data_IF_496389828784
#
_entry.id   IF_496389828784
#
_cell.length_a   1.000
_cell.length_b   1.000
_cell.length_c   1.000
_cell.angle_alpha   90.00
_cell.angle_beta   90.00
_cell.angle_gamma   90.00
#
_symmetry.space_group_name_H-M   'P 1'
#
loop_
_entity.id
_entity.type
_entity.pdbx_description
1 polymer ?
#
# COMPACT_ATOMS: atom_id res chain seq x y z
N UNK A 1 13.82 -4.22 10.30
CA UNK A 1 14.45 -4.83 9.25
C UNK A 1 13.81 -4.61 7.94
N UNK A 2 12.55 -4.01 8.42
CA UNK A 2 11.29 -3.69 6.71
C UNK A 2 12.14 -2.29 6.54
N UNK A 3 12.06 -1.28 7.50
CA UNK A 3 12.85 0.06 7.21
C UNK A 3 13.70 -0.07 6.54
N UNK A 4 14.93 -1.24 6.79
CA UNK A 4 16.49 -0.89 6.69
C UNK A 4 15.85 -1.53 4.60
N UNK A 5 15.76 -2.76 4.67
CA UNK A 5 15.61 -3.17 3.20
C UNK A 5 14.54 -2.03 2.49
N UNK A 6 13.71 -1.31 2.76
CA UNK A 6 13.14 -0.29 2.22
C UNK A 6 14.21 0.73 1.62
N UNK A 7 14.85 1.48 2.41
CA UNK A 7 15.85 2.25 2.07
C UNK A 7 16.71 2.10 1.68
N UNK A 8 16.98 0.59 1.79
CA UNK A 8 18.41 -0.05 0.62
C UNK A 8 17.72 0.43 -0.77
N UNK A 9 16.70 -0.43 -0.92
CA UNK A 9 15.79 -0.70 -1.97
C UNK A 9 15.79 1.07 -2.78
N UNK A 10 15.32 1.61 -2.25
CA UNK A 10 14.99 3.18 -3.02
C UNK A 10 15.52 4.18 -3.02
N UNK A 11 17.09 3.50 -2.60
CA UNK A 11 18.49 4.66 -2.39
C UNK A 11 18.37 5.38 -3.87
N UNK A 12 18.32 6.26 -3.69
CA UNK A 12 18.41 7.46 -5.12
C UNK A 12 16.91 8.09 -5.59
N UNK A 13 16.01 7.43 -5.02
CA UNK A 13 14.68 7.20 -5.69
C UNK A 13 14.37 9.08 -5.05
N UNK A 14 13.55 9.65 -5.79
CA UNK A 14 12.80 10.64 -5.45
C UNK A 14 11.29 10.61 -5.44
N UNK A 15 10.52 11.58 -4.57
CA UNK A 15 9.04 11.63 -5.15
C UNK A 15 9.15 12.62 -6.38
N UNK A 16 7.47 13.24 -6.59
CA UNK A 16 7.24 14.02 -7.72
C UNK A 16 7.30 15.32 -6.52
N UNK A 17 7.59 16.01 -5.43
CA UNK A 17 7.87 16.88 -5.31
C UNK A 17 10.12 17.28 -4.93
N UNK A 18 10.38 16.47 -5.72
CA UNK A 18 12.12 16.05 -5.68
C UNK A 18 12.43 15.71 -3.89
N UNK A 19 11.23 15.45 -3.06
CA UNK A 19 12.23 14.52 -1.79
C UNK A 19 12.12 12.77 -1.97
N UNK A 20 13.44 12.76 -0.90
CA UNK A 20 13.80 11.03 -1.17
C UNK A 20 12.40 10.29 -1.02
N UNK A 21 12.31 9.20 -1.68
CA UNK A 21 11.15 8.60 -1.92
C UNK A 21 10.87 7.65 -0.72
N UNK A 22 11.68 7.59 0.12
CA UNK A 22 11.65 6.96 0.83
C UNK A 22 10.54 7.60 2.20
N UNK A 23 10.70 8.97 1.99
CA UNK A 23 9.50 9.60 2.86
C UNK A 23 8.26 8.96 2.67
N UNK A 24 7.70 8.87 1.51
CA UNK A 24 6.58 8.06 1.55
C UNK A 24 6.31 6.74 2.39
N UNK A 25 6.99 5.52 2.04
CA UNK A 25 6.62 4.42 2.63
C UNK A 25 6.91 4.77 4.22
N UNK A 26 7.59 5.70 4.80
CA UNK A 26 7.43 6.19 6.19
C UNK A 26 6.23 6.59 6.74
N UNK A 27 5.41 7.91 5.90
CA UNK A 27 4.23 8.13 6.13
C UNK A 27 3.39 7.33 6.21
N UNK A 28 3.38 6.22 5.08
CA UNK A 28 2.77 5.38 5.26
C UNK A 28 2.75 4.49 6.46
N UNK A 29 3.42 4.05 6.91
CA UNK A 29 3.98 3.24 7.91
C UNK A 29 3.38 3.70 9.24
N UNK A 30 3.58 5.26 9.19
CA UNK A 30 3.02 5.75 10.87
C UNK A 30 1.71 6.13 10.26
N UNK A 31 1.02 6.12 9.11
CA UNK A 31 -0.87 5.80 9.39
C UNK A 31 -1.29 4.86 9.73
N UNK A 32 -0.68 3.49 9.47
CA UNK A 32 -1.07 2.14 10.06
C UNK A 32 -0.75 1.79 11.59
N UNK A 33 -1.73 0.76 12.25
CA UNK A 33 -1.92 1.00 13.70
C UNK A 33 -1.04 -0.53 13.87
N UNK A 34 -1.23 -1.52 13.11
CA UNK A 34 -1.00 -2.91 13.86
C UNK A 34 0.84 -3.39 13.07
N UNK A 35 1.21 -3.90 13.88
CA UNK A 35 2.86 -4.01 13.21
C UNK A 35 2.75 -5.06 11.93
N UNK A 36 1.99 -5.87 11.43
CA UNK A 36 2.10 -6.68 10.28
C UNK A 36 1.61 -5.46 9.08
N UNK A 37 1.09 -4.21 9.61
CA UNK A 37 0.68 -3.18 8.73
C UNK A 37 1.67 -2.24 8.41
N UNK A 38 2.43 -1.95 9.14
CA UNK A 38 3.91 -1.17 9.75
C UNK A 38 4.74 -1.39 8.79
N UNK A 39 4.54 -2.73 8.73
CA UNK A 39 5.76 -3.64 7.89
C UNK A 39 5.49 -3.69 6.58
N UNK A 40 4.51 -4.32 6.05
CA UNK A 40 4.26 -3.96 4.45
C UNK A 40 3.95 -2.91 3.89
N UNK A 41 3.27 -1.74 4.66
CA UNK A 41 3.42 -0.28 4.61
C UNK A 41 5.01 0.12 4.27
N UNK A 42 5.54 0.00 4.90
CA UNK A 42 7.70 -0.04 4.10
C UNK A 42 7.97 -0.81 2.95
N UNK A 43 7.41 -1.67 2.58
CA UNK A 43 7.83 -2.40 1.94
C UNK A 43 6.87 -2.38 0.49
N UNK A 44 5.41 -1.73 0.69
CA UNK A 44 4.79 -2.09 -0.42
C UNK A 44 4.63 -1.78 -1.85
N UNK A 45 5.79 -0.73 -2.12
CA UNK A 45 6.08 -0.31 -3.41
C UNK A 45 7.87 -1.08 -3.84
N UNK A 46 8.22 -1.78 -2.85
CA UNK A 46 9.09 -2.25 -3.39
C UNK A 46 9.19 -3.17 -4.63
N UNK A 47 8.32 -3.89 -4.19
CA UNK A 47 8.54 -5.47 -5.56
C UNK A 47 8.02 -4.68 -7.06
N UNK A 48 7.36 -3.37 -6.88
CA UNK A 48 7.07 -2.88 -8.23
C UNK A 48 8.05 -1.99 -8.56
N UNK A 49 8.60 -1.00 -7.69
CA UNK A 49 9.55 -0.25 -8.20
C UNK A 49 11.07 0.31 -8.01
N UNK A 50 11.68 -0.71 -7.26
CA UNK A 50 12.81 -1.90 -7.58
C UNK A 50 13.36 -3.65 -7.82
N UNK A 51 14.29 -3.25 -7.63
CA UNK A 51 15.12 -5.53 -7.99
C UNK A 51 14.29 -6.33 -7.46
N UNK A 52 14.08 -5.69 -5.95
CA UNK A 52 13.22 -7.04 -4.93
C UNK A 52 12.06 -7.25 -5.12
N UNK A 53 12.42 -9.12 -5.41
CA UNK A 53 11.32 -10.22 -5.64
C UNK A 53 10.89 -10.96 -4.24
N UNK A 54 9.79 -11.32 -4.63
CA UNK A 54 8.91 -11.94 -3.50
C UNK A 54 9.73 -13.07 -2.43
N UNK A 55 10.62 -13.82 -3.69
CA UNK A 55 11.53 -14.85 -3.22
C UNK A 55 13.00 -13.60 -2.52
N UNK A 56 13.18 -12.84 -2.64
CA UNK A 56 13.83 -12.07 -1.47
C UNK A 56 13.37 -12.10 -0.10
N UNK A 57 12.46 -11.57 -0.04
CA UNK A 57 11.39 -10.98 0.72
C UNK A 57 11.51 -12.34 1.85
N UNK A 58 10.96 -13.20 1.44
CA UNK A 58 10.99 -15.34 2.18
C UNK A 58 12.55 -15.13 2.91
N UNK A 59 13.31 -15.24 1.61
CA UNK A 59 14.76 -15.27 1.88
C UNK A 59 15.34 -14.25 3.21
N UNK A 60 15.28 -13.10 3.12
CA UNK A 60 14.98 -12.36 4.28
C UNK A 60 13.80 -12.81 6.05
N UNK A 61 13.08 -13.89 5.44
CA UNK A 61 12.83 -14.34 6.61
C UNK A 61 11.56 -13.48 6.79
N UNK A 62 10.73 -12.68 6.30
CA UNK A 62 9.33 -12.26 6.19
C UNK A 62 8.06 -13.47 6.24
N UNK A 63 6.88 -13.38 6.83
CA UNK A 63 6.17 -14.09 6.92
C UNK A 63 5.45 -14.34 5.63
N UNK A 64 4.59 -15.34 5.20
CA UNK A 64 4.10 -15.73 4.00
C UNK A 64 2.86 -14.93 3.49
N UNK A 65 2.44 -14.49 4.93
CA UNK A 65 1.39 -13.31 5.37
C UNK A 65 1.32 -11.93 4.47
N UNK A 66 2.71 -11.86 4.86
CA UNK A 66 3.32 -10.31 4.38
C UNK A 66 3.59 -10.43 2.95
N UNK A 67 4.29 -11.65 2.80
CA UNK A 67 4.84 -11.63 1.21
C UNK A 67 3.36 -11.51 0.47
N UNK A 68 2.61 -12.62 0.68
CA UNK A 68 0.82 -12.31 0.01
C UNK A 68 0.65 -10.83 -0.24
N UNK A 69 0.19 -10.34 1.08
CA UNK A 69 -0.16 -8.77 0.91
C UNK A 69 0.46 -7.96 0.00
N UNK A 70 2.35 -8.17 -0.19
CA UNK A 70 3.23 -7.65 -0.49
C UNK A 70 2.83 -7.80 -2.14
N UNK A 71 2.71 -9.00 -2.70
CA UNK A 71 2.37 -9.65 -4.29
C UNK A 71 0.76 -8.57 -4.54
N UNK A 72 0.28 -8.69 -3.53
CA UNK A 72 -1.20 -8.36 -3.74
C UNK A 72 -1.16 -6.58 -4.13
N UNK A 73 -0.45 -5.96 -3.52
CA UNK A 73 -0.12 -4.68 -3.69
C UNK A 73 1.07 -4.53 -4.75
N UNK A 74 1.25 -4.94 -5.54
CA UNK A 74 2.30 -4.72 -7.11
C UNK A 74 1.31 -5.26 -7.79
N UNK A 75 1.00 -4.23 -8.67
CA UNK A 75 0.36 -4.37 -9.80
C UNK A 75 0.91 -4.70 -11.25
N UNK A 76 0.28 -5.46 -11.69
CA UNK A 76 0.48 -6.51 -12.93
C UNK A 76 0.54 -5.09 -14.29
N UNK A 77 1.14 -5.48 -15.26
CA UNK A 77 1.77 -4.43 -16.13
C UNK A 77 0.60 -3.76 -16.83
N UNK A 78 -0.54 -4.96 -17.30
CA UNK A 78 -1.06 -4.64 -18.07
C UNK A 78 -2.55 -4.87 -17.07
N UNK A 79 -2.64 -4.70 -16.12
CA UNK A 79 -3.70 -4.75 -14.91
C UNK A 79 -4.16 -3.30 -15.14
N UNK A 80 -6.19 -3.38 -14.73
CA UNK A 80 -6.65 -2.51 -15.46
C UNK A 80 -6.79 -2.09 -14.06
N UNK A 81 -7.03 -0.21 -13.02
CA UNK A 81 -6.79 0.18 -11.94
C UNK A 81 -7.17 -0.47 -11.09
N UNK A 82 -8.55 -0.53 -11.81
CA UNK A 82 -9.73 -1.02 -10.56
C UNK A 82 -10.04 -2.51 -10.30
N UNK A 83 -9.54 -3.51 -11.14
CA UNK A 83 -9.50 -4.29 -11.00
C UNK A 83 -8.45 -5.14 -9.76
N UNK A 84 -7.48 -4.22 -10.60
CA UNK A 84 -6.13 -4.12 -9.38
C UNK A 84 -6.85 -3.62 -7.96
N UNK A 85 -7.62 -2.77 -7.23
CA UNK A 85 -8.11 -2.20 -6.52
C UNK A 85 -9.40 -3.28 -5.85
N UNK A 86 -9.78 -3.95 -7.13
CA UNK A 86 -10.70 -5.34 -6.52
C UNK A 86 -10.36 -6.52 -5.89
N UNK A 87 -8.99 -6.79 -6.38
CA UNK A 87 -7.58 -7.86 -5.48
C UNK A 87 -7.62 -7.66 -4.74
N UNK A 88 -7.36 -5.94 -4.61
CA UNK A 88 -6.79 -5.70 -3.28
C UNK A 88 -7.90 -6.21 -1.81
N UNK A 89 -9.08 -5.80 -2.52
CA UNK A 89 -10.14 -5.44 -1.61
C UNK A 89 -10.30 -7.42 -0.59
N UNK A 90 -9.50 -8.33 -1.72
CA UNK A 90 -9.44 -9.39 -1.20
C UNK A 90 -8.59 -9.91 0.04
N UNK A 91 -7.62 -9.10 0.35
CA UNK A 91 -6.78 -9.38 1.10
C UNK A 91 -6.75 -8.00 2.26
N UNK A 92 -6.86 -8.56 3.27
CA UNK A 92 -7.79 -7.24 4.46
C UNK A 92 -6.17 -6.53 5.04
N UNK A 93 -5.16 -6.97 4.89
CA UNK A 93 -4.17 -6.61 5.16
C UNK A 93 -3.63 -5.66 4.55
N UNK A 94 -3.32 -5.97 2.95
CA UNK A 94 -3.38 -5.32 1.71
C UNK A 94 -4.33 -3.62 1.78
N UNK A 95 -5.47 -4.37 1.89
CA UNK A 95 -6.49 -3.56 1.91
C UNK A 95 -6.49 -2.05 2.77
N UNK A 96 -6.07 -2.65 3.76
CA UNK A 96 -5.50 -1.23 4.80
C UNK A 96 -4.36 -0.61 4.71
N UNK A 97 -3.49 -0.74 4.23
CA UNK A 97 -2.09 -0.55 3.81
C UNK A 97 -2.63 0.36 2.74
N UNK A 98 -2.80 -0.17 1.62
CA UNK A 98 -3.63 0.62 0.60
C UNK A 98 -4.47 1.76 0.95
N UNK A 99 -5.09 1.53 1.77
CA UNK A 99 -6.09 3.15 2.35
C UNK A 99 -4.95 3.85 2.95
N UNK A 100 -3.88 3.78 3.60
CA UNK A 100 -3.29 4.31 4.33
C UNK A 100 -2.19 5.12 3.14
N UNK A 101 -2.06 4.22 2.15
CA UNK A 101 -1.06 4.52 0.92
C UNK A 101 -2.03 5.69 -0.21
N UNK A 102 -3.43 5.46 0.14
CA UNK A 102 -4.19 6.54 -1.33
C UNK A 102 -4.59 7.75 0.07
N UNK A 103 -4.66 7.29 1.11
CA UNK A 103 -4.55 8.76 1.71
C UNK A 103 -3.36 9.89 1.95
N UNK A 104 -1.94 9.27 1.36
CA UNK A 104 -0.94 10.02 1.79
C UNK A 104 -0.96 10.22 0.18
N UNK A 105 -1.19 9.58 -0.73
CA UNK A 105 -1.10 9.92 -2.00
C UNK A 105 -1.90 11.04 -2.73
N UNK A 106 -3.21 11.27 -1.59
CA UNK A 106 -4.19 12.44 -2.25
C UNK A 106 -4.05 13.37 -1.44
N UNK A 107 -3.03 13.31 -0.71
CA UNK A 107 -2.51 14.92 -0.62
C UNK A 107 -1.68 15.82 -1.38
N UNK A 108 -2.10 16.41 -2.27
CA UNK A 108 -1.57 17.30 -3.59
C UNK A 108 -0.74 18.12 -2.94
N UNK A 109 -0.86 19.16 -1.65
CA UNK A 109 0.17 20.31 -1.55
C UNK A 109 1.27 19.82 -1.15
N UNK A 110 2.00 18.62 -1.43
CA UNK A 110 3.48 18.32 -1.97
C UNK A 110 3.92 18.30 -3.52
N UNK A 111 2.76 18.77 -4.11
CA UNK A 111 2.91 18.10 -5.52
C UNK A 111 3.20 20.35 -5.94
N UNK A 112 4.27 20.63 -6.22
CA UNK A 112 4.97 22.05 -6.95
C UNK A 112 3.94 21.92 -8.60
N UNK A 113 2.94 23.08 -8.54
CA UNK A 113 2.50 23.49 -9.92
C UNK A 113 1.55 21.98 -10.08
N UNK A 114 0.74 21.42 -9.57
CA UNK A 114 -0.12 20.44 -10.27
C UNK A 114 -0.42 20.41 -11.26
N UNK A 115 -0.67 19.67 -12.49
CA UNK A 115 -0.82 19.36 -13.36
C UNK A 115 -2.50 18.81 -13.76
N UNK A 116 -3.14 19.08 -14.91
CA UNK A 116 -4.19 17.91 -14.74
C UNK A 116 -4.30 16.41 -15.53
N UNK A 117 -3.01 16.09 -15.21
CA UNK A 117 -2.51 14.40 -15.29
C UNK A 117 -2.80 14.42 -13.56
N UNK A 118 -2.44 15.18 -13.12
CA UNK A 118 -2.39 14.88 -11.42
C UNK A 118 -3.66 14.97 -10.84
N UNK A 119 -4.43 15.74 -11.26
CA UNK A 119 -5.63 16.04 -11.24
C UNK A 119 -6.47 15.09 -11.44
N UNK A 120 -6.55 14.03 -12.56
CA UNK A 120 -6.75 12.89 -13.27
C UNK A 120 -6.68 11.75 -12.19
N UNK A 121 -5.01 11.67 -11.66
CA UNK A 121 -4.89 10.41 -10.78
C UNK A 121 -5.71 10.59 -9.83
N UNK A 122 -5.42 11.89 -8.81
CA UNK A 122 -6.47 12.37 -7.85
C UNK A 122 -8.23 11.52 -8.05
N UNK A 123 -8.66 12.15 -8.93
CA UNK A 123 -9.77 11.50 -9.08
C UNK A 123 -9.98 10.00 -9.17
N UNK A 124 -9.05 9.42 -9.76
CA UNK A 124 -8.86 7.71 -9.91
C UNK A 124 -8.95 7.21 -8.34
N UNK A 125 -7.74 7.75 -7.50
CA UNK A 125 -7.43 7.77 -6.05
C UNK A 125 -8.75 8.09 -5.24
N UNK A 126 -9.01 8.65 -5.68
CA UNK A 126 -10.86 8.52 -4.76
C UNK A 126 -11.43 7.66 -4.84
N UNK A 127 -12.32 7.42 -6.24
CA UNK A 127 -12.82 5.89 -6.23
C UNK A 127 -12.13 5.05 -5.96
N UNK A 128 -10.91 4.37 -6.13
CA UNK A 128 -10.21 3.64 -5.31
C UNK A 128 -10.26 3.33 -3.86
N UNK A 129 -10.16 4.50 -2.88
CA UNK A 129 -10.55 4.79 -1.47
C UNK A 129 -11.74 4.72 -1.21
N UNK A 130 -13.09 4.95 -2.13
CA UNK A 130 -13.97 4.32 -1.45
C UNK A 130 -14.87 3.02 -1.48
N UNK A 131 -13.86 2.32 -2.94
CA UNK A 131 -13.94 0.88 -3.08
C UNK A 131 -13.22 0.00 -1.93
N UNK A 132 -12.20 0.64 -1.53
CA UNK A 132 -11.22 -0.10 -0.16
C UNK A 132 -11.95 0.26 0.83
N UNK A 133 -12.41 1.33 1.54
CA UNK A 133 -12.89 1.45 2.60
C UNK A 133 -14.59 0.60 2.64
N UNK A 134 -15.21 0.63 1.63
CA UNK A 134 -16.63 -0.47 2.05
C UNK A 134 -15.94 -1.99 2.09
N UNK A 135 -15.07 -2.02 1.79
CA UNK A 135 -14.05 -3.44 1.69
C UNK A 135 -13.76 -3.85 3.16
N UNK A 136 -13.17 -2.75 3.95
CA UNK A 136 -12.69 -2.43 4.89
C UNK A 136 -13.84 -2.74 6.12
N UNK A 137 -14.87 -1.55 6.34
CA UNK A 137 -16.27 -1.67 6.70
C UNK A 137 -17.15 -2.99 7.01
N UNK A 138 -16.94 -3.39 5.56
CA UNK A 138 -17.85 -4.89 5.37
C UNK A 138 -16.82 -6.25 6.22
N UNK A 139 -15.48 -6.21 6.35
CA UNK A 139 -14.82 -7.35 7.02
C UNK A 139 -14.84 -7.25 8.65
N UNK A 140 -15.36 -5.94 8.93
CA UNK A 140 -15.56 -5.77 10.15
C UNK A 140 -17.49 -6.32 11.29
N UNK A 141 -17.76 -5.76 9.96
CA UNK A 141 -19.08 -6.59 10.27
C UNK A 141 -19.61 -8.14 10.16
N UNK A 142 -18.67 -9.09 9.64
CA UNK A 142 -18.29 -10.51 9.44
C UNK A 142 -17.76 -10.95 10.99
N UNK A 143 -16.72 -9.79 11.29
CA UNK A 143 -15.27 -10.73 12.43
C UNK A 143 -16.58 -10.69 13.53
N UNK A 144 -17.73 -9.80 13.52
CA UNK A 144 -18.46 -9.63 14.91
C UNK A 144 -19.30 -10.04 15.59
N UNK A 145 -20.08 -11.26 14.31
CA UNK A 145 -20.62 -12.52 14.76
C UNK A 145 -20.84 -13.84 15.35
N UNK A 146 -19.66 -13.52 15.56
CA UNK A 146 -18.58 -15.22 15.52
C UNK A 146 -17.96 -15.26 17.38
N UNK A 147 -18.05 -14.82 18.10
CA UNK A 147 -17.93 -14.14 19.77
C UNK A 147 -19.22 -14.38 20.30
N UNK A 148 -20.32 -15.06 20.09
CA UNK A 148 -21.35 -15.22 20.70
C UNK A 148 -21.54 -16.79 20.46
N UNK A 149 -21.44 -18.23 21.36
CA UNK A 149 -21.96 -19.02 21.86
C UNK A 149 -20.66 -20.04 22.99
N UNK A 150 -20.64 -19.91 24.02
CA UNK A 150 -20.93 -20.94 25.12
C UNK A 150 -21.33 -20.15 26.34
#
# INVERSE_FOLDING_TARGET
KALILAAKAHTGQVDKGGAPYILHPIRVMLACEGEKEKIVALLHDTLEDTALTAADLRRAGFPEEIVQAMCCLTRGQKEDYMDYIARICENALAARVKYADLQDNLDISRIPNPTEKDFARIRKYEQAMKRITRSIKGGREHGALDTGTL
#
